data_IF_035142244011
#
_entry.id   IF_035142244011
#
_cell.length_a   1.000
_cell.length_b   1.000
_cell.length_c   1.000
_cell.angle_alpha   90.00
_cell.angle_beta   90.00
_cell.angle_gamma   90.00
#
_symmetry.space_group_name_H-M   'P 1'
#
loop_
_entity.id
_entity.type
_entity.pdbx_description
1 polymer ?
#
# COMPACT_ATOMS: atom_id res chain seq x y z
N UNK A 1 5.61 -3.63 -8.64
CA UNK A 1 5.25 -5.17 -8.09
C UNK A 1 6.13 -4.73 -5.94
N UNK A 2 5.20 -5.74 -5.45
CA UNK A 2 5.50 -5.71 -3.72
C UNK A 2 6.99 -6.40 -4.08
N UNK A 3 8.24 -6.94 -3.26
CA UNK A 3 8.81 -7.64 -3.29
C UNK A 3 8.25 -8.68 -2.33
N UNK A 4 8.86 -10.39 -2.88
CA UNK A 4 7.91 -11.93 -2.86
C UNK A 4 8.13 -11.22 -0.94
N UNK A 5 9.39 -11.28 -0.18
CA UNK A 5 9.98 -11.37 0.87
C UNK A 5 10.24 -9.74 1.44
N UNK A 6 10.23 -9.22 2.19
CA UNK A 6 11.24 -8.23 2.81
C UNK A 6 12.16 -8.26 2.75
N UNK A 7 13.50 -7.85 2.23
CA UNK A 7 14.74 -8.22 2.33
C UNK A 7 15.48 -7.39 3.79
N UNK A 8 14.69 -6.61 4.52
CA UNK A 8 15.11 -6.20 5.78
C UNK A 8 14.90 -7.32 6.90
N UNK A 9 13.53 -7.78 7.04
CA UNK A 9 12.65 -8.63 7.70
C UNK A 9 12.42 -9.39 7.75
N UNK A 10 13.05 -10.36 6.62
CA UNK A 10 12.44 -11.71 5.94
C UNK A 10 10.92 -12.39 5.77
N UNK A 11 10.22 -11.22 6.66
CA UNK A 11 8.59 -11.22 6.16
C UNK A 11 8.20 -11.74 4.92
N UNK A 12 7.18 -12.90 4.77
CA UNK A 12 6.61 -12.97 3.20
C UNK A 12 5.74 -11.80 2.92
N UNK A 13 5.74 -11.13 2.30
CA UNK A 13 4.64 -9.63 2.21
C UNK A 13 3.98 -10.45 0.46
N UNK A 14 4.17 -11.73 0.06
CA UNK A 14 3.70 -11.78 -1.53
C UNK A 14 2.17 -12.40 -1.30
N UNK A 15 1.82 -12.53 -0.30
CA UNK A 15 0.34 -13.73 0.27
C UNK A 15 -0.45 -12.26 0.88
N UNK A 16 0.42 -11.13 1.02
CA UNK A 16 -0.78 -9.95 1.37
C UNK A 16 -0.92 -9.28 0.33
N UNK A 17 -0.04 -9.07 -0.24
CA UNK A 17 0.17 -8.36 -1.90
C UNK A 17 -1.59 -7.91 -2.63
N UNK A 18 -1.94 -8.87 -2.89
CA UNK A 18 -3.54 -8.97 -3.25
C UNK A 18 -4.59 -8.54 -2.52
N UNK A 19 -4.77 -8.84 -1.30
CA UNK A 19 -5.80 -8.49 -0.30
C UNK A 19 -5.55 -6.96 -0.37
N UNK A 20 -4.15 -6.39 0.19
CA UNK A 20 -3.71 -5.00 0.53
C UNK A 20 -4.28 -4.34 -0.84
N UNK A 21 -3.88 -4.77 -1.77
CA UNK A 21 -4.32 -4.20 -3.06
C UNK A 21 -5.99 -4.10 -3.67
N UNK A 22 -6.79 -4.35 -2.89
CA UNK A 22 -8.59 -4.75 -3.40
C UNK A 22 -8.41 -3.64 -1.49
N UNK A 23 -7.79 -3.22 -0.54
CA UNK A 23 -8.73 -2.83 0.05
C UNK A 23 -7.67 -1.33 0.01
N UNK A 24 -6.75 -1.10 -0.81
CA UNK A 24 -6.19 0.18 -1.43
C UNK A 24 -7.14 0.81 -2.67
N UNK A 25 -8.28 -0.24 -3.50
CA UNK A 25 -8.34 0.00 -4.46
C UNK A 25 -9.90 0.65 -4.01
N UNK A 26 -10.35 0.03 -2.49
CA UNK A 26 -11.73 0.50 -2.03
C UNK A 26 -11.61 2.18 -1.83
N UNK A 27 -10.32 1.81 -0.66
CA UNK A 27 -10.28 3.25 -0.11
C UNK A 27 -10.47 4.13 -1.15
N UNK A 28 -9.44 4.13 -2.21
CA UNK A 28 -8.95 5.02 -3.64
C UNK A 28 -10.83 5.41 -4.35
N UNK A 29 -11.61 4.29 -4.32
CA UNK A 29 -12.69 4.51 -5.02
C UNK A 29 -13.58 5.31 -4.10
N UNK A 30 -13.34 5.05 -2.64
CA UNK A 30 -14.23 6.16 -1.49
C UNK A 30 -14.14 7.61 -1.84
N UNK A 31 -12.57 7.75 -2.43
CA UNK A 31 -12.31 9.53 -2.30
C UNK A 31 -11.99 9.25 -3.44
N UNK A 32 -12.32 8.78 -4.61
CA UNK A 32 -12.72 9.81 -6.12
C UNK A 32 -11.17 9.46 -6.27
N UNK A 33 -10.33 9.15 -5.89
CA UNK A 33 -8.61 9.17 -5.93
C UNK A 33 -8.26 8.11 -6.76
N UNK A 34 -7.26 8.05 -7.96
CA UNK A 34 -6.60 7.21 -8.51
C UNK A 34 -5.50 6.94 -8.13
N UNK A 35 -5.58 4.95 -8.38
CA UNK A 35 -4.25 4.81 -7.29
C UNK A 35 -3.08 5.29 -7.99
N UNK A 36 -2.61 5.26 -9.06
CA UNK A 36 -1.81 5.64 -9.76
C UNK A 36 -1.00 7.32 -9.37
N UNK A 37 -1.93 8.34 -9.12
CA UNK A 37 -2.11 9.59 -8.99
C UNK A 37 -1.53 9.97 -7.48
N UNK A 38 -2.01 8.50 -6.14
CA UNK A 38 -2.03 8.66 -4.80
C UNK A 38 -0.99 9.11 -4.64
N UNK A 39 0.80 8.96 -4.94
CA UNK A 39 2.05 9.92 -4.21
C UNK A 39 2.21 11.23 -4.55
N UNK A 40 1.24 11.97 -5.60
CA UNK A 40 1.03 13.35 -6.19
C UNK A 40 0.01 14.10 -5.25
N UNK A 41 -0.97 13.80 -5.25
CA UNK A 41 -1.63 14.04 -4.27
C UNK A 41 -2.26 14.63 -2.97
N UNK A 42 -2.40 16.06 -2.72
CA UNK A 42 -2.51 16.13 -0.67
C UNK A 42 -3.61 15.68 -0.90
N UNK A 43 -3.26 14.70 -0.01
CA UNK A 43 -4.40 13.76 0.63
C UNK A 43 -5.19 14.42 1.88
N UNK A 44 -6.23 14.42 1.65
CA UNK A 44 -7.22 14.59 3.19
C UNK A 44 -6.52 13.91 4.27
N UNK A 45 -6.89 14.66 5.83
CA UNK A 45 -6.55 13.68 6.67
C UNK A 45 -7.17 12.31 7.12
N UNK A 46 -8.34 12.45 6.70
CA UNK A 46 -9.08 11.63 7.06
C UNK A 46 -8.72 10.19 5.49
N UNK A 47 -8.16 10.71 5.03
CA UNK A 47 -7.44 9.56 3.62
C UNK A 47 -6.03 9.01 4.28
N UNK A 48 -5.51 9.74 4.67
CA UNK A 48 -3.73 9.19 5.21
C UNK A 48 -4.23 8.40 6.49
N UNK A 49 -5.68 8.66 7.61
CA UNK A 49 -5.82 7.75 8.93
C UNK A 49 -6.18 6.74 8.60
N UNK A 50 -7.26 6.35 7.25
CA UNK A 50 -7.67 4.89 6.69
C UNK A 50 -6.74 4.51 6.27
N UNK A 51 -5.51 4.92 5.26
CA UNK A 51 -4.20 4.27 4.81
C UNK A 51 -3.48 3.64 5.71
N UNK A 52 -3.64 4.72 6.85
CA UNK A 52 -2.96 4.03 8.13
C UNK A 52 -3.39 2.59 8.32
N UNK A 53 -4.64 2.65 8.65
CA UNK A 53 -5.16 1.24 9.48
C UNK A 53 -4.93 0.26 8.43
N UNK A 54 -5.45 0.74 7.05
CA UNK A 54 -5.30 -0.14 6.10
C UNK A 54 -3.90 -1.16 6.33
N UNK A 55 -2.78 -0.11 6.23
CA UNK A 55 -1.51 -0.50 6.65
C UNK A 55 -1.20 -1.39 7.82
N UNK A 56 -1.79 -0.76 8.86
CA UNK A 56 -1.78 -1.83 9.77
C UNK A 56 -2.05 -2.95 10.30
N UNK A 57 -2.98 -3.06 9.46
CA UNK A 57 -3.50 -4.36 9.15
C UNK A 57 -3.14 -5.61 8.23
N UNK A 58 -2.23 -5.17 7.58
CA UNK A 58 -0.98 -6.40 6.68
C UNK A 58 0.23 -6.14 7.34
N UNK A 59 1.05 -5.36 8.21
CA UNK A 59 2.55 -5.52 8.68
C UNK A 59 2.18 -5.16 10.22
N UNK A 60 2.87 -5.58 10.73
CA UNK A 60 3.12 -5.33 12.13
C UNK A 60 3.49 -4.30 12.28
N UNK A 61 3.09 -3.58 13.39
CA UNK A 61 3.23 -1.84 13.85
C UNK A 61 5.28 -2.09 13.92
N UNK A 62 6.01 -2.90 14.84
CA UNK A 62 6.69 -2.34 15.40
C UNK A 62 7.91 -2.82 13.98
N UNK A 63 7.35 -3.32 12.97
CA UNK A 63 8.26 -3.61 11.60
C UNK A 63 8.36 -1.96 10.65
N UNK A 64 8.85 -0.95 11.06
CA UNK A 64 9.04 -0.29 9.80
C UNK A 64 9.38 -0.03 8.33
N UNK A 65 10.27 -1.30 8.45
CA UNK A 65 10.94 -1.56 7.24
C UNK A 65 10.05 -2.48 6.08
N UNK A 66 8.99 -3.20 6.91
CA UNK A 66 7.97 -4.05 5.62
C UNK A 66 6.65 -2.64 5.55
N UNK A 67 6.48 -1.88 6.39
CA UNK A 67 5.61 -0.66 7.02
C UNK A 67 5.66 -0.06 5.15
N UNK A 68 7.04 0.46 4.92
CA UNK A 68 7.68 1.84 4.40
C UNK A 68 7.43 0.93 2.72
N UNK A 69 7.61 -0.70 2.41
CA UNK A 69 7.54 -1.07 1.04
C UNK A 69 5.99 -1.09 0.71
N UNK A 70 4.73 -1.10 1.42
CA UNK A 70 3.82 -1.53 1.51
C UNK A 70 3.05 -0.01 1.21
N UNK A 71 3.39 1.18 2.15
CA UNK A 71 3.28 2.95 1.92
C UNK A 71 4.12 2.97 -0.25
N UNK A 72 4.98 2.53 0.29
CA UNK A 72 5.43 3.30 -1.33
C UNK A 72 5.23 2.61 -2.39
N UNK A 73 4.29 1.07 -2.14
CA UNK A 73 3.69 0.24 -3.24
C UNK A 73 3.31 1.01 -4.20
N UNK A 74 3.75 0.80 -5.54
CA UNK A 74 3.33 1.30 -7.18
C UNK A 74 3.42 -0.25 -7.76
N UNK A 75 2.11 -0.08 -8.65
CA UNK A 75 1.74 -0.83 -9.74
C UNK A 75 2.15 -0.96 -10.97
N UNK A 76 3.72 -0.58 -11.18
CA UNK A 76 4.54 -0.12 -12.38
C UNK A 76 4.07 -0.76 -13.49
N UNK A 77 3.63 -2.32 -13.48
CA UNK A 77 3.23 -3.08 -14.66
C UNK A 77 1.96 -2.57 -15.30
N UNK A 78 1.11 -1.84 -14.90
CA UNK A 78 -0.08 -1.81 -15.79
C UNK A 78 0.48 0.11 -16.28
N UNK A 79 1.51 0.30 -15.83
CA UNK A 79 2.16 1.44 -16.79
C UNK A 79 2.90 0.95 -18.26
N UNK A 80 2.45 0.44 -18.75
CA UNK A 80 3.44 -0.33 -19.64
C UNK A 80 2.86 -0.94 -20.41
N UNK A 81 1.13 -1.02 -20.79
CA UNK A 81 0.23 -1.34 -21.63
C UNK A 81 -0.33 -0.36 -22.59
#
# INVERSE_FOLDING_TARGET
MLYPICPTCGALLSNIQLAYQRDLKELCSKHNLDLDTMSKISKSNEFIEEHKIIVDKYCDKNRYCCRMRLTNFCELVKLIE
#
